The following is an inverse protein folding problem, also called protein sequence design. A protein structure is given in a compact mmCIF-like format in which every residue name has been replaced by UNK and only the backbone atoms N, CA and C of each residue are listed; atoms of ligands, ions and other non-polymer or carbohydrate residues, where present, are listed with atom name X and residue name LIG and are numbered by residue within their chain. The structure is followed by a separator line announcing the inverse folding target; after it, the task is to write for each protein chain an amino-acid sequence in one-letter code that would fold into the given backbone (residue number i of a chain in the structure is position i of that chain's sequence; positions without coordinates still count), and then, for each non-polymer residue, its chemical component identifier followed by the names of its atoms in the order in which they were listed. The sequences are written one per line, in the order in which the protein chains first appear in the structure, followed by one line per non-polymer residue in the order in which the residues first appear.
data_IF_013059314688
#
_entry.id   IF_013059314688
#
_cell.length_a   1.000
_cell.length_b   1.000
_cell.length_c   1.000
_cell.angle_alpha   90.00
_cell.angle_beta   90.00
_cell.angle_gamma   90.00
#
_symmetry.space_group_name_H-M   'P 1'
#
loop_
_entity.id
_entity.type
_entity.pdbx_description
1 polymer ?
#
# COMPACT_ATOMS: atom_id res chain seq x y z
N UNK A 1 6.02 20.77 -10.19
CA UNK A 1 5.68 19.33 -10.02
C UNK A 1 5.33 18.96 -10.92
N UNK A 2 5.97 17.46 -11.02
CA UNK A 2 5.85 16.91 -12.07
C UNK A 2 5.43 15.05 -11.49
N UNK A 3 4.41 14.66 -11.21
CA UNK A 3 4.18 13.15 -10.65
C UNK A 3 3.73 12.70 -12.26
N UNK A 4 4.30 11.49 -11.72
CA UNK A 4 4.01 10.30 -12.50
C UNK A 4 3.21 8.68 -11.77
N UNK A 5 2.72 7.95 -12.43
CA UNK A 5 2.20 7.24 -11.67
C UNK A 5 3.02 5.66 -12.55
N UNK A 6 3.42 4.41 -11.31
CA UNK A 6 3.56 3.18 -12.27
C UNK A 6 2.79 1.95 -11.77
N UNK A 7 1.75 2.48 -11.08
CA UNK A 7 0.90 1.38 -10.78
C UNK A 7 -0.95 1.67 -10.66
N UNK A 8 -1.75 0.83 -11.18
CA UNK A 8 -2.88 1.15 -10.48
C UNK A 8 -3.70 -0.29 -9.70
N UNK A 9 -2.70 -1.31 -9.67
CA UNK A 9 -3.33 -2.30 -8.93
C UNK A 9 -2.27 -3.12 -8.57
N UNK A 10 -2.29 -4.32 -7.80
CA UNK A 10 -1.48 -5.42 -7.08
C UNK A 10 -1.23 -6.39 -8.55
N UNK A 11 -0.08 -6.17 -8.89
CA UNK A 11 0.49 -6.87 -10.14
C UNK A 11 0.35 -6.44 -11.01
N UNK A 12 0.58 -5.18 -11.64
CA UNK A 12 0.73 -4.18 -12.53
C UNK A 12 2.08 -4.17 -12.78
N UNK A 13 1.98 -3.71 -14.22
CA UNK A 13 3.19 -3.66 -15.31
C UNK A 13 4.39 -3.64 -14.82
N UNK A 14 5.22 -4.30 -14.17
CA UNK A 14 6.63 -4.51 -13.56
C UNK A 14 7.53 -3.18 -14.42
N UNK A 15 8.03 -3.22 -15.51
CA UNK A 15 8.87 -2.16 -15.75
C UNK A 15 8.33 -0.83 -15.80
N UNK A 16 7.14 -0.44 -15.60
CA UNK A 16 6.56 0.86 -15.28
C UNK A 16 7.23 1.72 -14.57
N UNK A 17 8.18 1.07 -13.41
CA UNK A 17 8.68 2.30 -12.68
C UNK A 17 9.30 2.48 -13.23
N UNK A 18 10.61 1.74 -13.57
CA UNK A 18 11.77 1.96 -14.95
C UNK A 18 11.34 2.86 -15.66
N UNK A 19 10.38 2.43 -16.53
CA UNK A 19 10.03 3.42 -17.48
C UNK A 19 9.40 4.75 -17.44
N UNK A 20 8.83 5.20 -16.45
CA UNK A 20 8.64 6.33 -15.81
C UNK A 20 9.76 7.33 -15.31
N UNK A 21 10.69 6.65 -14.50
CA UNK A 21 12.22 7.25 -14.05
C UNK A 21 13.23 7.68 -15.01
N UNK A 22 13.14 6.47 -16.34
CA UNK A 22 14.07 6.96 -17.39
C UNK A 22 13.35 7.70 -18.04
N UNK A 23 11.71 7.39 -18.66
CA UNK A 23 10.96 8.01 -20.03
C UNK A 23 10.92 9.83 -19.77
N UNK A 24 11.35 10.54 -18.61
CA UNK A 24 11.10 11.92 -18.85
C UNK A 24 11.28 12.35 -17.41
N UNK A 25 11.39 13.77 -17.04
CA UNK A 25 11.66 14.51 -15.84
C UNK A 25 10.63 14.26 -14.99
N UNK A 26 11.17 13.58 -13.67
CA UNK A 26 9.63 13.62 -12.70
C UNK A 26 10.52 14.13 -11.79
N UNK A 27 9.08 14.73 -10.51
CA UNK A 27 9.94 14.83 -9.49
C UNK A 27 9.35 14.03 -8.07
N UNK A 28 8.11 13.20 -8.40
CA UNK A 28 7.55 11.91 -7.80
C UNK A 28 7.38 11.10 -8.58
N UNK A 29 7.68 9.63 -8.33
CA UNK A 29 6.96 8.80 -8.42
C UNK A 29 5.75 8.05 -7.53
N UNK A 30 4.73 7.44 -7.87
CA UNK A 30 3.35 7.27 -7.49
C UNK A 30 3.35 5.80 -7.88
N UNK A 31 2.31 5.29 -6.99
CA UNK A 31 2.37 3.66 -7.24
C UNK A 31 0.48 3.58 -6.40
N UNK A 32 -0.25 2.88 -6.94
CA UNK A 32 -1.45 2.44 -6.64
C UNK A 32 -1.52 0.72 -6.74
N UNK A 33 -1.39 0.09 -5.53
CA UNK A 33 -0.87 -1.49 -5.19
C UNK A 33 -2.38 -1.58 -4.53
N UNK A 34 -3.50 -0.77 -3.39
CA UNK A 34 -4.68 -0.98 -2.94
C UNK A 34 -5.72 -1.18 -3.94
N UNK A 35 -6.79 -2.44 -3.90
CA UNK A 35 -7.68 -2.50 -4.13
C UNK A 35 -8.85 -3.71 -3.28
N UNK A 36 -10.04 -3.75 -3.24
CA UNK A 36 -11.01 -4.52 -2.51
C UNK A 36 -10.25 -6.14 -2.16
N UNK A 37 -10.04 -6.41 -3.94
CA UNK A 37 -9.04 -7.61 -3.61
C UNK A 37 -8.10 -7.56 -3.02
N UNK A 38 -7.12 -6.52 -3.13
CA UNK A 38 -5.89 -6.57 -2.76
C UNK A 38 -5.68 -6.52 -0.95
N UNK A 39 -6.64 -6.26 -0.66
CA UNK A 39 -6.85 -6.45 0.74
C UNK A 39 -6.66 -7.63 1.51
N UNK A 40 -8.04 -8.44 0.79
CA UNK A 40 -8.42 -9.99 1.00
C UNK A 40 -7.23 -10.93 0.23
N UNK A 41 -5.57 -10.59 -0.42
CA UNK A 41 -5.02 -11.49 -0.54
C UNK A 41 -3.43 -10.74 0.68
N UNK A 42 -3.52 -9.57 0.92
CA UNK A 42 -2.49 -9.29 1.65
C UNK A 42 -3.10 -9.72 3.19
N UNK A 43 -4.69 -9.76 3.53
CA UNK A 43 -4.82 -10.56 5.03
C UNK A 43 -4.90 -11.54 4.65
N UNK A 44 -4.63 -12.83 3.59
CA UNK A 44 -4.74 -14.20 3.39
C UNK A 44 -2.75 -14.09 3.20
N UNK A 45 -2.02 -13.59 3.06
CA UNK A 45 -0.91 -13.23 2.91
C UNK A 45 -0.24 -13.45 4.45
N UNK A 46 -0.76 -12.49 5.60
CA UNK A 46 -0.63 -12.16 6.68
C UNK A 46 -0.92 -13.57 7.66
N UNK A 47 -2.07 -14.26 6.99
CA UNK A 47 -2.60 -15.54 7.87
C UNK A 47 -1.46 -16.26 7.91
N UNK A 48 -0.89 -16.81 6.92
CA UNK A 48 0.78 -17.34 6.33
C UNK A 48 1.97 -17.39 7.24
N UNK A 49 1.84 -16.02 7.38
CA UNK A 49 3.22 -15.24 8.07
C UNK A 49 2.80 -13.65 8.47
N UNK A 50 2.65 -13.83 9.88
CA UNK A 50 2.51 -12.62 10.37
C UNK A 50 3.13 -11.64 9.93
N UNK A 51 4.34 -11.74 9.29
CA UNK A 51 5.99 -10.47 8.85
C UNK A 51 5.31 -9.98 7.27
N UNK A 52 4.62 -10.49 6.44
CA UNK A 52 3.83 -10.40 5.02
C UNK A 52 2.56 -9.00 5.52
N UNK A 53 1.67 -9.02 3.84
CA UNK A 53 0.63 -8.08 3.79
C UNK A 53 1.22 -7.27 3.75
N UNK A 54 2.13 -6.73 2.95
CA UNK A 54 2.41 -5.88 1.15
C UNK A 54 2.97 -5.97 -0.18
N UNK A 55 2.74 -5.06 -0.61
CA UNK A 55 2.54 -5.42 -1.90
C UNK A 55 4.00 -6.23 -2.36
N UNK A 56 4.69 -7.20 -2.46
CA UNK A 56 5.80 -7.60 -2.87
C UNK A 56 6.33 -7.26 -4.21
N UNK A 57 5.70 -7.05 -5.00
CA UNK A 57 5.72 -6.64 -6.15
C UNK A 57 6.55 -5.28 -6.35
N UNK A 58 6.28 -4.05 -5.11
CA UNK A 58 6.62 -2.76 -5.05
C UNK A 58 8.16 -2.86 -5.10
N UNK A 59 8.47 -3.77 -4.09
CA UNK A 59 10.49 -4.28 -3.72
C UNK A 59 10.76 -4.56 -5.06
N UNK A 60 10.52 -5.72 -5.98
CA UNK A 60 11.03 -5.26 -7.40
C UNK A 60 11.22 -4.32 -8.56
N UNK A 61 9.91 -3.34 -8.50
CA UNK A 61 10.06 -2.34 -8.84
C UNK A 61 10.99 -1.41 -8.31
N UNK A 62 11.26 -1.28 -7.01
CA UNK A 62 12.11 0.03 -6.07
C UNK A 62 13.54 -0.42 -6.39
N UNK A 63 14.12 -1.88 -6.27
CA UNK A 63 15.11 -2.46 -7.38
C UNK A 63 16.04 -1.81 -8.24
N UNK A 64 14.59 -1.75 -8.99
CA UNK A 64 15.45 -0.94 -10.26
C UNK A 64 15.46 0.19 -10.70
N UNK A 65 14.58 1.25 -9.62
CA UNK A 65 14.85 2.67 -9.40
C UNK A 65 15.56 3.70 -8.88
N UNK A 66 15.47 2.42 -6.98
CA UNK A 66 15.93 3.41 -5.76
C UNK A 66 16.89 4.18 -6.18
N UNK A 67 18.37 3.54 -6.69
CA UNK A 67 18.89 4.26 -7.19
C UNK A 67 19.48 6.28 -8.01
N UNK A 68 18.46 5.37 -8.85
CA UNK A 68 18.21 6.66 -9.53
C UNK A 68 17.59 7.54 -8.83
N UNK A 69 16.50 7.26 -8.66
CA UNK A 69 15.62 8.25 -7.65
C UNK A 69 16.26 8.85 -6.82
N UNK A 70 17.19 7.99 -5.99
CA UNK A 70 17.85 9.15 -5.17
C UNK A 70 19.04 10.20 -5.83
N UNK A 71 19.59 9.44 -7.09
CA UNK A 71 20.62 10.73 -7.49
C UNK A 71 19.95 11.92 -8.04
N UNK A 72 18.56 11.88 -8.41
CA UNK A 72 17.80 13.06 -9.36
C UNK A 72 17.02 13.07 -8.19
N UNK A 73 17.31 13.03 -6.65
CA UNK A 73 15.88 13.73 -6.12
C UNK A 73 14.45 13.03 -5.72
N UNK A 74 14.07 12.42 -6.86
CA UNK A 74 13.04 11.25 -7.47
C UNK A 74 12.40 11.51 -5.81
N UNK A 75 11.24 11.74 -5.45
CA UNK A 75 10.50 11.27 -4.45
C UNK A 75 9.70 10.09 -4.80
N UNK A 76 9.21 8.96 -3.84
CA UNK A 76 8.45 7.98 -4.19
C UNK A 76 7.50 7.75 -3.07
N UNK A 77 6.22 7.54 -3.25
CA UNK A 77 4.91 7.54 -2.43
C UNK A 77 3.50 6.52 -3.03
N UNK A 78 4.01 5.50 -2.38
CA UNK A 78 3.16 4.46 -2.59
C UNK A 78 2.35 3.80 -1.48
N UNK A 79 0.98 3.28 -1.94
CA UNK A 79 -0.03 2.57 -0.85
C UNK A 79 0.39 0.80 -0.46
N UNK A 80 1.73 0.38 -0.89
CA UNK A 80 1.90 -1.04 -1.32
C UNK A 80 2.17 -1.67 0.08
N UNK A 81 2.63 -0.41 1.26
CA UNK A 81 2.40 -1.20 2.64
C UNK A 81 1.35 -2.05 2.77
N UNK A 82 -0.40 -1.30 2.01
CA UNK A 82 -1.07 -1.98 2.66
C UNK A 82 -1.18 -2.63 4.17
N UNK A 83 -2.02 -3.74 4.66
CA UNK A 83 -2.06 -4.18 5.65
C UNK A 83 -0.69 -4.42 6.95
N UNK A 84 0.35 -4.00 6.02
CA UNK A 84 1.57 -3.68 6.77
C UNK A 84 2.82 -2.72 5.84
N UNK A 85 2.33 -2.06 6.55
CA UNK A 85 3.30 -0.59 6.14
C UNK A 85 4.78 -0.18 6.84
N UNK A 86 4.99 -0.89 8.30
CA UNK A 86 5.84 -0.98 9.44
C UNK A 86 6.75 -2.11 8.32
N UNK A 87 5.91 -3.23 7.88
CA UNK A 87 7.42 -4.58 7.77
C UNK A 87 7.62 -4.27 6.30
N UNK A 88 6.85 -3.36 4.87
CA UNK A 88 7.43 -3.10 3.89
C UNK A 88 8.32 -1.96 4.21
N UNK A 89 8.06 -0.86 5.17
CA UNK A 89 9.55 -0.31 5.22
C UNK A 89 10.96 -0.77 5.94
N UNK A 90 10.87 -1.61 6.44
CA UNK A 90 11.74 -2.87 6.73
C UNK A 90 12.25 -3.43 6.23
N UNK A 91 11.55 -3.92 5.23
CA UNK A 91 12.12 -4.72 3.82
C UNK A 91 12.82 -3.30 3.23
N UNK A 92 12.18 -2.54 2.45
CA UNK A 92 12.64 -1.43 1.90
C UNK A 92 14.16 -1.26 2.52
N UNK A 93 14.35 -1.03 4.06
CA UNK A 93 15.75 -0.54 4.51
C UNK A 93 16.77 -2.09 4.07
N UNK A 94 16.38 -2.51 4.29
CA UNK A 94 16.95 -4.42 4.08
C UNK A 94 17.24 -4.15 2.68
N UNK A 95 16.72 -3.93 1.60
CA UNK A 95 17.13 -3.91 0.06
C UNK A 95 18.07 -2.56 -0.36
N UNK A 96 17.88 -1.63 0.68
CA UNK A 96 18.77 -0.21 0.23
C UNK A 96 20.21 -0.85 0.73
N UNK A 97 19.74 -1.47 1.66
CA UNK A 97 21.94 -2.12 2.45
C UNK A 97 22.37 -2.91 1.64
N UNK A 98 21.54 -3.67 1.23
CA UNK A 98 21.84 -4.66 -0.21
C UNK A 98 22.35 -4.07 -1.26
N UNK A 99 22.11 -3.26 -2.08
CA UNK A 99 21.93 -2.14 -2.72
C UNK A 99 23.08 -1.14 -2.59
N UNK A 100 23.75 -1.29 -1.37
CA UNK A 100 24.58 -0.07 -0.63
C UNK A 100 23.88 1.51 -0.73
N UNK A 101 22.68 1.92 -1.09
CA UNK A 101 22.11 3.22 -0.78
C UNK A 101 21.61 3.80 0.67
N UNK A 102 21.55 4.78 0.70
CA UNK A 102 20.55 5.36 2.51
C UNK A 102 19.44 6.17 1.99
N UNK A 103 18.53 5.65 1.57
CA UNK A 103 17.02 6.64 1.38
C UNK A 103 16.15 6.66 2.78
N UNK A 104 15.72 8.06 3.41
CA UNK A 104 15.15 8.75 4.24
C UNK A 104 13.85 7.36 3.73
N UNK A 105 13.72 6.86 4.61
CA UNK A 105 12.28 5.83 4.48
C UNK A 105 11.00 6.08 5.95
N UNK A 106 9.59 6.58 5.43
CA UNK A 106 8.61 6.92 6.25
C UNK A 106 7.74 5.26 5.97
N UNK A 107 7.04 5.49 6.94
CA UNK A 107 5.37 4.58 6.55
C UNK A 107 4.20 5.52 7.70
N UNK A 108 3.08 5.54 6.73
CA UNK A 108 1.73 5.83 7.59
C UNK A 108 0.82 4.61 8.04
N UNK A 109 0.83 4.94 9.18
CA UNK A 109 -0.68 4.38 9.62
C UNK A 109 -1.95 4.97 10.18
N UNK A 110 -2.95 4.24 10.51
CA UNK A 110 -4.20 4.93 10.92
C UNK A 110 -5.68 4.84 10.61
N UNK A 111 -5.31 3.91 9.08
CA UNK A 111 -6.33 3.68 7.92
C UNK A 111 -7.30 2.65 8.77
N UNK A 112 -6.33 1.54 9.25
CA UNK A 112 -6.83 0.26 10.11
C UNK A 112 -8.05 0.99 11.17
N UNK A 113 -9.18 0.04 10.43
CA UNK A 113 -10.68 0.77 11.79
C UNK A 113 -10.73 -0.60 12.12
N UNK A 114 -10.57 -1.86 11.83
CA UNK A 114 -10.91 -3.36 12.38
C UNK A 114 -11.24 -2.90 13.33
N UNK A 115 -10.01 -2.73 14.92
CA UNK A 115 -10.51 -2.77 15.66
C UNK A 115 -11.46 -1.87 16.46
N UNK A 116 -11.80 -0.72 15.36
CA UNK A 116 -12.85 0.36 15.72
C UNK A 116 -14.09 -0.14 15.44
N UNK A 117 -14.31 -1.43 14.86
CA UNK A 117 -16.09 -1.50 14.17
C UNK A 117 -16.93 -1.18 15.39
N UNK A 118 -16.61 -2.32 16.77
CA UNK A 118 -17.17 -2.53 17.49
C UNK A 118 -18.09 -1.01 18.06
N UNK A 119 -16.85 0.09 18.20
CA UNK A 119 -17.23 1.26 18.64
C UNK A 119 -18.21 2.49 18.16
N UNK A 120 -17.67 2.18 16.73
CA UNK A 120 -18.33 2.97 15.76
C UNK A 120 -19.91 2.28 15.38
N UNK A 121 -20.18 1.16 15.54
CA UNK A 121 -21.46 0.69 15.75
C UNK A 121 -22.43 1.15 16.89
N UNK A 122 -21.54 0.88 18.08
CA UNK A 122 -22.35 1.42 18.98
C UNK A 122 -22.58 2.31 19.12
N UNK A 123 -21.57 3.34 18.58
CA UNK A 123 -21.80 5.05 18.24
C UNK A 123 -22.71 5.50 17.43
N UNK A 124 -23.70 4.38 16.95
CA UNK A 124 -24.55 4.66 15.81
C UNK A 124 -23.93 4.93 14.38
N UNK A 125 -23.05 4.52 13.59
CA UNK A 125 -22.88 4.36 12.21
C UNK A 125 -22.78 2.84 12.13
N UNK A 126 -23.78 3.02 11.12
CA UNK A 126 -24.50 1.81 10.70
C UNK A 126 -23.82 1.19 9.65
N UNK A 127 -22.72 1.30 9.47
CA UNK A 127 -21.64 1.00 8.28
C UNK A 127 -22.40 -0.03 7.02
N UNK A 128 -23.29 0.72 6.25
CA UNK A 128 -24.47 0.09 5.69
C UNK A 128 -23.65 -0.34 4.30
N UNK A 129 -23.65 -0.99 3.41
CA UNK A 129 -23.06 -1.19 2.21
C UNK A 129 -23.51 0.08 1.56
N UNK A 130 -22.78 0.46 0.24
CA UNK A 130 -23.54 1.48 -0.15
C UNK A 130 -24.44 1.26 -1.78
N UNK A 131 -24.45 -0.03 -1.88
CA UNK A 131 -24.89 -0.48 -3.45
C UNK A 131 -26.49 -1.21 -2.63
N UNK A 132 -26.53 -1.55 -1.63
CA UNK A 132 -27.42 -2.42 -1.04
C UNK A 132 -28.40 -1.62 0.36
N UNK A 133 -27.88 -1.03 0.69
CA UNK A 133 -28.33 -0.52 2.28
C UNK A 133 -28.40 -1.59 3.04
N UNK A 134 -27.60 -2.85 3.10
CA UNK A 134 -27.41 -3.83 4.44
C UNK A 134 -26.03 -2.92 5.45
N UNK A 135 -26.99 -3.22 6.18
CA UNK A 135 -25.85 -2.94 7.67
C UNK A 135 -24.76 -3.86 7.61
N UNK A 136 -23.72 -3.47 8.35
CA UNK A 136 -22.79 -4.56 8.31
C UNK A 136 -23.20 -5.37 9.73
N UNK A 137 -23.89 -5.09 10.66
CA UNK A 137 -24.32 -6.28 11.64
C UNK A 137 -25.70 -6.92 11.18
N UNK A 138 -26.64 -6.36 9.99
CA UNK A 138 -27.12 -7.37 9.05
C UNK A 138 -26.35 -8.66 8.55
N UNK A 139 -25.21 -8.19 7.78
CA UNK A 139 -24.22 -8.89 7.19
C UNK A 139 -24.38 -10.44 7.12
N UNK A 140 -23.93 -11.04 8.34
CA UNK A 140 -23.59 -12.46 9.47
C UNK A 140 -22.19 -12.74 8.80
N UNK A 141 -21.11 -11.63 8.65
CA UNK A 141 -20.47 -11.88 8.24
C UNK A 141 -19.09 -11.53 9.07
N UNK A 142 -17.81 -11.86 8.85
CA UNK A 142 -16.43 -11.38 10.06
C UNK A 142 -15.50 -10.54 9.06
N UNK A 143 -15.60 -9.22 9.55
CA UNK A 143 -14.97 -8.54 8.72
C UNK A 143 -13.66 -9.08 8.79
N UNK A 144 -12.54 -8.92 8.20
CA UNK A 144 -11.06 -9.63 8.16
C UNK A 144 -10.31 -7.95 8.17
N UNK A 145 -10.92 -7.15 6.64
CA UNK A 145 -9.97 -5.74 6.92
C UNK A 145 -11.06 -4.46 7.22
N UNK A 146 -10.99 -3.27 7.78
CA UNK A 146 -11.64 -2.38 7.57
C UNK A 146 -10.79 -1.30 7.37
N UNK A 147 -10.76 -0.05 5.79
CA UNK A 147 -9.89 0.47 6.38
C UNK A 147 -10.35 1.95 5.70
N UNK A 148 -10.42 2.88 6.47
CA UNK A 148 -10.71 4.55 5.74
C UNK A 148 -9.92 5.14 4.68
N UNK A 149 -10.24 5.44 3.86
CA UNK A 149 -10.23 6.35 2.46
C UNK A 149 -9.89 7.35 2.98
N UNK A 150 -8.74 8.08 3.14
CA UNK A 150 -9.27 9.60 3.77
C UNK A 150 -8.97 10.72 2.87
N UNK A 151 -8.79 10.57 1.52
CA UNK A 151 -8.68 11.43 0.26
C UNK A 151 -7.26 11.81 0.53
#
# INVERSE_FOLDING_TARGET
MRIANCSGFYGDWLPAARDMVEGGPIDVLTGDYLAELTMLILWKARLKDPAAGYAKTFLLQLEQVLGTCLDRGIKIVVNAGGLNPAGLAAEVDKLAVRLGLQPAVAYITGDDLLSRLDGLQAGGTALANLDTGQTLADAGVEPVTANAYLG
#
